data_IF_138306605212
#
_entry.id   IF_138306605212
#
_cell.length_a   1.000
_cell.length_b   1.000
_cell.length_c   1.000
_cell.angle_alpha   90.00
_cell.angle_beta   90.00
_cell.angle_gamma   90.00
#
_symmetry.space_group_name_H-M   'P 1'
#
loop_
_entity.id
_entity.type
_entity.pdbx_description
1 polymer ?
#
# COMPACT_ATOMS: atom_id res chain seq x y z
N UNK A 1 30.76 22.80 11.67
CA UNK A 1 30.32 22.20 10.60
C UNK A 1 29.53 21.30 11.46
N UNK A 2 29.35 20.76 12.48
CA UNK A 2 29.09 19.84 13.40
C UNK A 2 27.67 20.75 14.02
N UNK A 3 27.73 22.06 13.94
CA UNK A 3 26.43 22.94 14.64
C UNK A 3 25.55 22.68 13.10
N UNK A 4 25.95 22.68 12.44
CA UNK A 4 24.94 22.73 10.81
C UNK A 4 24.52 21.64 10.98
N UNK A 5 25.01 20.43 10.61
CA UNK A 5 24.25 19.24 11.44
C UNK A 5 23.29 18.86 12.32
N UNK A 6 23.79 19.47 13.21
CA UNK A 6 22.70 19.67 14.62
C UNK A 6 21.30 20.69 14.21
N UNK A 7 21.68 21.99 13.71
CA UNK A 7 20.53 22.25 13.16
C UNK A 7 20.00 21.90 11.98
N UNK A 8 20.41 21.18 11.59
CA UNK A 8 19.09 20.35 10.78
C UNK A 8 18.38 18.91 11.22
N UNK A 9 19.00 18.55 12.30
CA UNK A 9 18.58 17.84 12.92
C UNK A 9 17.56 17.95 14.37
N UNK A 10 15.93 18.45 13.57
CA UNK A 10 14.99 19.11 14.37
C UNK A 10 13.95 18.68 13.74
N UNK A 11 13.00 19.17 14.06
CA UNK A 11 11.55 18.41 14.29
C UNK A 11 11.08 18.74 12.26
N UNK A 12 11.75 19.40 11.30
CA UNK A 12 11.68 19.97 10.29
C UNK A 12 12.39 18.77 9.56
N UNK A 13 13.63 18.41 9.74
CA UNK A 13 14.65 17.42 9.30
C UNK A 13 14.08 15.92 9.04
N UNK A 14 12.66 15.65 10.61
CA UNK A 14 12.36 14.36 10.36
C UNK A 14 10.81 14.31 10.01
N UNK A 15 10.36 15.41 9.53
CA UNK A 15 9.24 15.22 8.60
C UNK A 15 9.96 15.71 7.34
N UNK A 16 11.18 16.08 7.07
CA UNK A 16 11.70 16.04 5.82
C UNK A 16 11.33 14.72 4.39
N UNK A 17 11.38 13.67 5.02
CA UNK A 17 11.07 12.53 4.01
C UNK A 17 9.70 12.54 3.74
N UNK A 18 9.36 12.35 2.81
CA UNK A 18 7.59 11.87 2.35
C UNK A 18 7.56 10.39 2.52
N UNK A 19 6.18 9.68 2.42
CA UNK A 19 5.73 8.48 2.67
C UNK A 19 6.83 7.32 1.65
N UNK A 20 6.74 8.04 0.19
CA UNK A 20 7.91 7.22 -0.59
C UNK A 20 8.50 7.30 -0.68
N UNK A 21 9.83 8.17 -0.07
CA UNK A 21 10.78 8.17 -0.04
C UNK A 21 11.53 7.36 1.07
N UNK A 22 10.57 7.50 2.38
CA UNK A 22 10.54 6.30 3.28
C UNK A 22 10.31 4.84 3.21
N UNK A 23 9.37 4.53 2.57
CA UNK A 23 9.33 3.32 1.83
C UNK A 23 10.23 2.74 1.48
N UNK A 24 11.49 3.70 0.14
CA UNK A 24 11.93 2.94 -0.33
C UNK A 24 13.07 3.08 -0.01
N UNK A 25 13.77 3.50 1.30
CA UNK A 25 14.75 3.41 2.17
C UNK A 25 14.34 2.43 3.18
N UNK A 26 13.57 1.93 3.28
CA UNK A 26 13.47 0.85 4.79
C UNK A 26 12.00 0.18 4.12
N UNK A 27 12.28 -0.35 2.81
CA UNK A 27 11.60 -1.33 2.67
C UNK A 27 10.96 -2.49 3.46
N UNK A 28 11.75 -2.94 4.15
CA UNK A 28 11.63 -4.41 5.01
C UNK A 28 10.99 -4.02 5.88
N UNK A 29 10.11 -2.55 6.60
CA UNK A 29 9.46 -2.18 7.87
C UNK A 29 8.16 -1.87 6.80
N UNK A 30 7.60 -1.73 5.80
CA UNK A 30 6.66 -1.85 4.91
C UNK A 30 5.90 -2.73 4.25
N UNK A 31 6.88 -3.43 3.05
CA UNK A 31 6.56 -4.30 2.51
C UNK A 31 7.41 -5.86 2.40
N UNK A 32 8.56 -5.83 3.36
CA UNK A 32 9.46 -7.27 3.31
C UNK A 32 10.42 -6.73 2.96
N UNK A 33 11.50 -7.70 2.91
CA UNK A 33 12.55 -7.74 1.89
C UNK A 33 12.77 -7.63 0.72
N UNK A 34 13.99 -7.62 0.12
CA UNK A 34 14.20 -7.15 -1.33
C UNK A 34 14.30 -8.42 -1.83
N UNK A 35 13.33 -9.25 -2.57
CA UNK A 35 13.46 -10.61 -3.08
C UNK A 35 13.24 -10.83 -4.41
N UNK A 36 13.01 -11.93 -4.65
CA UNK A 36 12.18 -12.53 -6.35
C UNK A 36 10.95 -12.90 -6.46
N UNK A 37 10.28 -12.55 -5.43
CA UNK A 37 8.70 -13.22 -4.87
C UNK A 37 8.44 -14.68 -4.80
N UNK A 38 9.86 -15.35 -4.27
CA UNK A 38 9.83 -16.51 -4.28
C UNK A 38 8.73 -17.06 -2.67
N UNK A 39 9.48 -16.14 -1.92
CA UNK A 39 9.15 -16.18 -0.57
C UNK A 39 8.08 -15.22 -0.32
N UNK A 40 7.24 -15.54 0.85
CA UNK A 40 6.19 -14.83 1.38
C UNK A 40 6.66 -13.27 2.28
N UNK A 41 7.77 -13.06 2.73
CA UNK A 41 8.52 -11.79 3.06
C UNK A 41 9.19 -11.43 1.83
N UNK A 42 8.99 -11.67 0.61
CA UNK A 42 9.37 -10.49 -0.31
C UNK A 42 8.41 -9.58 -0.23
N UNK A 43 9.28 -8.53 -0.96
CA UNK A 43 8.08 -7.32 -1.04
C UNK A 43 7.85 -7.04 -2.37
N UNK A 44 8.18 -7.83 -3.04
CA UNK A 44 7.04 -8.06 -4.24
C UNK A 44 5.98 -9.15 -4.05
N UNK A 45 6.19 -10.30 -3.42
CA UNK A 45 4.70 -11.21 -3.39
C UNK A 45 4.02 -10.02 -2.44
N UNK A 46 4.69 -9.21 -1.12
CA UNK A 46 3.94 -8.81 -0.71
C UNK A 46 2.53 -7.78 -1.82
N UNK A 47 3.20 -6.65 -2.26
CA UNK A 47 2.82 -5.85 -3.25
C UNK A 47 1.63 -6.67 -4.11
N UNK A 48 2.19 -7.82 -4.38
CA UNK A 48 1.04 -8.34 -5.33
C UNK A 48 -0.07 -9.03 -4.56
N UNK A 49 0.38 -9.24 -3.31
CA UNK A 49 -0.63 -9.64 -2.28
C UNK A 49 -1.76 -8.79 -1.83
N UNK A 50 -0.89 -7.34 -1.70
CA UNK A 50 -1.60 -6.20 -1.16
C UNK A 50 -2.84 -5.56 -2.05
N UNK A 51 -2.62 -5.76 -3.64
CA UNK A 51 -3.00 -5.74 -4.50
C UNK A 51 -4.70 -6.39 -4.73
N UNK A 52 -4.32 -7.38 -4.17
CA UNK A 52 -5.31 -9.07 -4.69
C UNK A 52 -6.19 -8.81 -3.46
N UNK A 53 -5.53 -8.53 -1.77
CA UNK A 53 -6.57 -7.94 -1.19
C UNK A 53 -7.26 -6.98 -1.02
N UNK A 54 -7.09 -5.71 -1.53
CA UNK A 54 -7.93 -4.83 -2.02
C UNK A 54 -9.21 -5.47 -2.92
N UNK A 55 -8.94 -6.08 -3.63
CA UNK A 55 -9.90 -6.67 -4.57
C UNK A 55 -10.87 -7.47 -3.70
N UNK A 56 -10.37 -8.64 -3.33
CA UNK A 56 -10.71 -9.65 -1.87
C UNK A 56 -11.93 -8.56 -1.06
N UNK A 57 -11.57 -7.69 -0.63
CA UNK A 57 -12.18 -6.93 0.28
C UNK A 57 -13.56 -6.00 -0.37
N UNK A 58 -13.03 -5.92 -1.45
CA UNK A 58 -14.23 -5.41 -2.24
C UNK A 58 -15.41 -6.47 -2.58
N UNK A 59 -15.15 -7.50 -2.70
CA UNK A 59 -16.22 -8.61 -3.31
C UNK A 59 -16.52 -9.01 -1.68
N UNK A 60 -16.08 -8.93 -0.59
CA UNK A 60 -16.45 -9.64 1.05
C UNK A 60 -17.19 -8.29 1.80
N UNK A 61 -17.20 -7.13 0.73
CA UNK A 61 -18.16 -6.34 1.06
C UNK A 61 -19.34 -6.02 0.26
N UNK A 62 -19.37 -7.54 -0.83
CA UNK A 62 -20.79 -7.53 -1.25
C UNK A 62 -20.98 -6.39 -2.51
N UNK A 63 -19.67 -6.22 -3.40
CA UNK A 63 -19.13 -5.54 -4.77
C UNK A 63 -18.42 -6.38 -5.60
N UNK A 64 -18.87 -6.56 -6.71
CA UNK A 64 -18.66 -6.76 -7.66
C UNK A 64 -18.29 -9.07 -7.39
N UNK A 65 -18.33 -9.52 -8.54
CA UNK A 65 -18.42 -11.35 -7.85
C UNK A 65 -17.00 -11.80 -9.00
N UNK A 66 -16.52 -11.21 -9.81
CA UNK A 66 -15.59 -11.62 -9.96
C UNK A 66 -13.87 -11.00 -10.05
N UNK A 67 -12.80 -11.23 -9.36
CA UNK A 67 -11.71 -10.69 -9.85
C UNK A 67 -10.76 -11.35 -10.83
N UNK A 68 -10.11 -10.77 -11.90
CA UNK A 68 -9.14 -11.08 -13.08
C UNK A 68 -7.95 -11.00 -12.56
N UNK A 69 -7.50 -11.74 -12.66
CA UNK A 69 -5.25 -12.12 -12.62
C UNK A 69 -4.66 -11.90 -13.86
N UNK A 70 -3.70 -11.41 -14.17
CA UNK A 70 -3.04 -12.17 -15.09
C UNK A 70 -1.72 -11.48 -14.50
N UNK A 71 -0.62 -12.30 -15.57
CA UNK A 71 0.15 -12.14 -14.98
C UNK A 71 0.98 -12.42 -16.02
N UNK A 72 2.44 -11.80 -16.49
CA UNK A 72 3.29 -11.82 -17.54
C UNK A 72 4.93 -11.78 -17.23
N UNK A 73 5.70 -11.50 -17.87
CA UNK A 73 6.95 -11.35 -17.64
C UNK A 73 7.44 -10.54 -16.51
N UNK A 74 6.92 -9.45 -16.47
CA UNK A 74 6.67 -7.99 -16.19
C UNK A 74 6.08 -7.23 -15.33
N UNK A 75 4.60 -7.63 -15.47
CA UNK A 75 3.14 -7.23 -15.19
C UNK A 75 2.10 -8.20 -14.42
N UNK A 76 2.30 -7.73 -13.03
CA UNK A 76 0.78 -8.30 -13.01
C UNK A 76 -0.55 -7.03 -13.01
N UNK A 77 -1.65 -7.40 -13.47
CA UNK A 77 -3.23 -6.99 -13.73
C UNK A 77 -3.60 -7.40 -12.70
N UNK A 78 -4.53 -6.80 -12.16
CA UNK A 78 -5.58 -7.28 -10.74
C UNK A 78 -6.87 -6.29 -11.16
N UNK A 79 -8.10 -6.82 -11.95
CA UNK A 79 -9.43 -5.77 -12.15
C UNK A 79 -10.36 -6.99 -11.35
N UNK A 80 -10.40 -5.84 -10.57
CA UNK A 80 -12.27 -6.32 -9.76
C UNK A 80 -13.45 -5.56 -10.38
N UNK A 81 -14.72 -5.91 -10.22
CA UNK A 81 -15.89 -5.12 -10.48
C UNK A 81 -16.28 -4.68 -9.87
N UNK A 82 -15.87 -4.01 -8.63
CA UNK A 82 -16.34 -3.23 -7.51
C UNK A 82 -16.77 -1.76 -7.50
N UNK A 83 -16.97 -1.11 -6.35
CA UNK A 83 -17.01 0.25 -6.76
C UNK A 83 -15.96 1.11 -7.52
N UNK A 84 -14.95 0.74 -7.70
CA UNK A 84 -14.16 1.77 -7.88
C UNK A 84 -13.38 2.90 -6.59
N UNK A 85 -13.22 3.94 -6.85
CA UNK A 85 -12.61 4.52 -5.74
C UNK A 85 -12.97 6.15 -6.83
N UNK A 86 -13.47 6.94 -5.48
CA UNK A 86 -14.09 7.83 -6.20
C UNK A 86 -12.98 8.90 -6.60
N UNK A 87 -12.71 9.74 -7.83
CA UNK A 87 -12.15 10.29 -8.26
C UNK A 87 -11.92 11.62 -7.97
N UNK A 88 -11.93 11.94 -7.11
CA UNK A 88 -11.33 13.01 -5.77
C UNK A 88 -10.80 12.39 -4.90
N UNK A 89 -10.65 11.24 -4.88
CA UNK A 89 -9.49 10.36 -3.73
C UNK A 89 -8.54 9.66 -3.92
N UNK A 90 -8.44 9.45 -5.80
CA UNK A 90 -7.46 8.47 -6.35
C UNK A 90 -5.91 8.93 -6.23
N UNK A 91 -5.58 10.36 -5.52
CA UNK A 91 -4.37 10.63 -5.52
C UNK A 91 -4.13 10.07 -3.91
N UNK A 92 -5.08 10.45 -3.27
CA UNK A 92 -4.64 9.94 -1.53
C UNK A 92 -4.52 8.63 -1.54
N UNK A 93 -5.48 8.06 -2.31
CA UNK A 93 -5.64 6.32 -1.72
C UNK A 93 -4.49 5.49 -2.29
N UNK A 94 -3.43 6.61 -3.41
CA UNK A 94 -2.67 5.73 -4.18
C UNK A 94 -1.12 5.57 -3.61
N UNK A 95 -0.99 7.31 -2.94
CA UNK A 95 -0.08 7.78 -2.35
C UNK A 95 0.26 8.19 -0.74
N UNK A 96 -0.90 7.85 -0.03
CA UNK A 96 -0.85 8.01 1.42
C UNK A 96 -1.26 6.99 2.10
N UNK A 97 -0.28 6.87 3.39
CA UNK A 97 -0.22 5.86 3.92
C UNK A 97 -1.68 5.65 4.82
N UNK A 98 -2.48 5.12 5.34
CA UNK A 98 -3.61 4.99 6.21
C UNK A 98 -4.50 5.84 6.17
N UNK A 99 -5.11 5.57 4.26
CA UNK A 99 -5.93 6.09 3.46
C UNK A 99 -6.94 5.30 3.31
N UNK A 100 -8.60 5.36 3.14
CA UNK A 100 -9.35 4.94 2.35
C UNK A 100 -10.26 4.15 3.42
N UNK A 101 -11.74 3.66 2.79
CA UNK A 101 -12.51 4.09 3.52
C UNK A 101 -12.55 2.54 4.88
N UNK A 102 -12.01 1.82 4.78
CA UNK A 102 -11.55 0.70 5.41
C UNK A 102 -11.11 1.15 7.24
N UNK A 103 -10.33 2.14 7.28
CA UNK A 103 -9.95 2.79 8.48
C UNK A 103 -11.18 3.45 9.02
N UNK A 104 -12.02 3.96 8.59
CA UNK A 104 -13.39 4.69 9.20
C UNK A 104 -14.92 4.12 9.48
N UNK A 105 -15.02 2.99 9.09
CA UNK A 105 -16.34 2.18 9.24
C UNK A 105 -15.83 0.19 9.62
N UNK A 106 -16.78 0.53 10.16
CA UNK A 106 -17.24 -1.26 10.10
C UNK A 106 -16.84 -2.39 9.07
N UNK A 107 -16.57 -1.98 8.32
CA UNK A 107 -15.93 -2.34 6.76
C UNK A 107 -14.52 -3.16 7.49
N UNK A 108 -14.13 -2.36 8.33
CA UNK A 108 -12.41 -2.84 8.96
C UNK A 108 -12.87 -4.13 8.92
N UNK A 109 -13.53 -4.37 10.50
CA UNK A 109 -13.51 -5.54 10.57
C UNK A 109 -13.38 -7.16 9.76
N UNK A 110 -14.28 -6.83 8.61
CA UNK A 110 -14.22 -7.94 7.85
C UNK A 110 -12.78 -7.83 6.29
N UNK A 111 -12.24 -6.43 6.40
CA UNK A 111 -11.05 -6.51 5.77
C UNK A 111 -9.91 -7.00 5.71
N UNK A 112 -8.95 -7.34 4.90
CA UNK A 112 -7.90 -8.79 4.87
C UNK A 112 -6.74 -7.14 4.47
N UNK A 113 -7.03 -6.05 4.09
CA UNK A 113 -5.93 -5.42 4.02
C UNK A 113 -5.73 -4.01 5.60
N UNK A 114 -4.91 -4.79 5.98
CA UNK A 114 -4.58 -3.70 7.24
C UNK A 114 -3.83 -2.94 7.45
N UNK A 115 -2.28 -3.11 6.38
CA UNK A 115 -1.29 -2.45 6.58
C UNK A 115 -1.30 -1.17 6.10
N UNK A 116 -2.35 -0.87 6.01
CA UNK A 116 -2.21 0.72 5.39
C UNK A 116 -1.08 1.57 4.11
N UNK A 117 -0.66 0.48 3.57
CA UNK A 117 0.58 0.70 2.93
C UNK A 117 -0.55 0.30 1.85
N UNK A 118 -0.76 -1.10 1.62
CA UNK A 118 -1.07 -1.51 0.34
C UNK A 118 -2.07 -0.45 -0.81
#
# INVERSE_FOLDING_TARGET
MAKQDNLNYDESSIKSLDWREHIRLRPGMYIGKLGDGSAKDDGIYVLVKEVMDNSIDEHMMGYGKNIDITITDSRVTVRDYGRGIPLGKVVDVVSKINTGAKYDSGAFQKSVGLNGVG
#
